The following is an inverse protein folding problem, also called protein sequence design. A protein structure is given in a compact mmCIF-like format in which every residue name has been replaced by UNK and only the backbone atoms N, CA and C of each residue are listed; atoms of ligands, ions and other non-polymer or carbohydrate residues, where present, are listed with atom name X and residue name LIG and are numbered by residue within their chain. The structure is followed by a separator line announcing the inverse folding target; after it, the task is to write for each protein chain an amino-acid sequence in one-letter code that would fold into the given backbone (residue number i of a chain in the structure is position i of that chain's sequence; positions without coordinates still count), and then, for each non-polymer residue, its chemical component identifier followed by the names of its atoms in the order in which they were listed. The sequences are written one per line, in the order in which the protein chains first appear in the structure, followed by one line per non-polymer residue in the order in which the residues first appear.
data_IF_542170307298
#
_entry.id   IF_542170307298
#
_cell.length_a   1.000
_cell.length_b   1.000
_cell.length_c   1.000
_cell.angle_alpha   90.00
_cell.angle_beta   90.00
_cell.angle_gamma   90.00
#
_symmetry.space_group_name_H-M   'P 1'
#
loop_
_entity.id
_entity.type
_entity.pdbx_description
1 polymer ?
#
# COMPACT_ATOMS: atom_id res chain seq x y z
N UNK A 1 8.03 -9.83 -12.34
CA UNK A 1 7.54 -9.01 -11.23
C UNK A 1 6.14 -8.29 -11.24
N UNK A 2 4.97 -9.41 -11.39
CA UNK A 2 3.81 -9.15 -11.99
C UNK A 2 3.50 -8.94 -10.14
N UNK A 3 3.38 -9.12 -9.29
CA UNK A 3 3.01 -8.72 -8.13
C UNK A 3 3.62 -8.06 -6.35
N UNK A 4 4.89 -7.54 -7.45
CA UNK A 4 5.90 -6.57 -6.53
C UNK A 4 4.99 -4.95 -6.43
N UNK A 5 5.29 -4.08 -5.13
CA UNK A 5 5.11 -3.22 -4.97
C UNK A 5 5.65 -2.24 -3.64
N UNK A 6 6.15 -0.69 -3.54
CA UNK A 6 6.21 -0.38 -3.24
C UNK A 6 5.20 0.26 -1.98
N UNK A 7 4.80 0.14 -0.64
CA UNK A 7 3.79 1.42 -0.17
C UNK A 7 4.28 2.42 0.69
N UNK A 8 3.90 3.37 1.05
CA UNK A 8 3.83 4.81 1.56
C UNK A 8 2.60 5.25 2.27
N UNK A 9 2.80 5.90 3.43
CA UNK A 9 1.85 6.95 3.76
C UNK A 9 1.42 7.46 2.89
N UNK A 10 1.76 8.54 2.37
CA UNK A 10 1.48 9.86 1.47
C UNK A 10 2.06 10.12 0.10
N UNK A 11 0.69 10.51 -0.99
CA UNK A 11 1.06 10.49 -1.96
C UNK A 11 2.53 10.98 -2.66
N UNK A 12 2.69 12.21 -1.98
CA UNK A 12 3.78 12.82 -2.00
C UNK A 12 5.42 11.99 -2.43
N UNK A 13 4.70 11.33 -1.49
CA UNK A 13 6.06 9.80 -0.94
C UNK A 13 6.26 8.86 -2.04
N UNK A 14 5.06 8.41 -2.65
CA UNK A 14 4.85 7.64 -3.71
C UNK A 14 5.36 8.20 -4.87
N UNK A 15 4.76 9.61 -5.04
CA UNK A 15 5.14 10.51 -6.61
C UNK A 15 6.71 10.46 -6.44
N UNK A 16 7.23 10.50 -5.61
CA UNK A 16 9.02 10.42 -5.61
C UNK A 16 9.09 9.43 -5.56
N UNK A 17 9.28 8.14 -4.79
CA UNK A 17 9.34 7.16 -5.16
C UNK A 17 9.44 6.28 -6.61
N UNK A 18 7.63 6.72 -7.37
CA UNK A 18 7.22 6.35 -8.81
C UNK A 18 8.73 6.93 -9.21
N UNK A 19 8.55 8.44 -9.30
CA UNK A 19 10.00 8.63 -10.10
C UNK A 19 11.61 8.46 -9.73
N UNK A 20 11.85 8.06 -8.89
CA UNK A 20 13.30 7.99 -8.65
C UNK A 20 13.39 6.14 -9.16
N UNK A 21 12.68 5.43 -9.01
CA UNK A 21 12.33 3.93 -9.88
C UNK A 21 12.28 4.47 -11.26
N UNK A 22 11.63 5.12 -11.96
CA UNK A 22 11.73 5.86 -13.24
C UNK A 22 12.29 6.10 -13.74
N UNK A 23 13.27 6.74 -13.39
CA UNK A 23 14.56 7.02 -13.32
C UNK A 23 15.69 5.98 -13.65
N UNK A 24 15.78 5.05 -12.91
CA UNK A 24 16.58 4.12 -12.99
C UNK A 24 16.20 2.62 -14.02
N UNK A 25 15.14 3.12 -14.36
CA UNK A 25 14.44 2.23 -15.76
C UNK A 25 15.48 2.63 -17.16
N UNK A 26 15.82 1.43 -17.35
CA UNK A 26 16.67 1.44 -18.76
C UNK A 26 15.68 1.68 -20.13
N UNK A 27 15.91 3.04 -21.02
CA UNK A 27 14.49 3.13 -22.13
C UNK A 27 14.63 4.79 -22.29
N UNK A 28 14.01 4.76 -23.78
CA UNK A 28 14.19 6.62 -23.79
C UNK A 28 13.34 6.94 -22.52
N UNK A 29 13.19 8.11 -22.18
CA UNK A 29 11.76 8.64 -21.22
C UNK A 29 11.15 9.18 -22.58
N UNK A 30 9.44 8.96 -22.81
CA UNK A 30 8.39 9.63 -23.26
C UNK A 30 7.79 10.31 -22.39
N UNK A 31 7.60 11.40 -22.66
CA UNK A 31 6.84 12.54 -22.05
C UNK A 31 5.12 13.03 -22.83
N UNK A 32 4.23 12.75 -22.21
CA UNK A 32 3.13 13.21 -23.01
C UNK A 32 2.22 14.39 -22.01
N UNK A 33 1.89 15.12 -22.42
CA UNK A 33 1.09 16.41 -22.00
C UNK A 33 -0.45 16.36 -22.11
N UNK A 34 -0.92 16.94 -21.40
CA UNK A 34 -2.57 16.64 -21.47
C UNK A 34 -2.72 18.47 -22.25
N UNK A 35 -3.96 17.83 -22.43
CA UNK A 35 -5.12 19.21 -23.29
C UNK A 35 -5.67 19.53 -22.52
N UNK A 36 -5.76 20.75 -21.40
CA UNK A 36 -6.70 21.31 -20.49
C UNK A 36 -8.00 22.55 -20.78
N UNK A 37 -9.17 22.61 -20.97
CA UNK A 37 -9.48 23.26 -21.26
C UNK A 37 -10.85 23.50 -19.82
N UNK A 38 -10.88 24.46 -19.76
CA UNK A 38 -12.45 25.45 -19.16
C UNK A 38 -13.75 24.46 -19.93
N UNK A 39 -14.64 24.10 -18.92
CA UNK A 39 -15.89 23.58 -19.54
C UNK A 39 -17.02 24.78 -19.62
N UNK A 40 -16.56 25.36 -19.40
CA UNK A 40 -17.78 27.20 -19.09
C UNK A 40 -16.43 28.15 -20.09
N UNK A 41 -16.90 28.76 -20.96
CA UNK A 41 -16.21 29.48 -21.70
C UNK A 41 -16.16 30.83 -20.74
N UNK A 42 -16.79 31.41 -20.23
CA UNK A 42 -17.18 32.42 -19.36
C UNK A 42 -16.07 32.67 -18.39
N UNK A 43 -15.56 31.44 -17.47
CA UNK A 43 -14.73 30.85 -16.83
C UNK A 43 -13.48 30.75 -17.38
N UNK A 44 -13.22 31.06 -18.25
CA UNK A 44 -11.54 30.97 -18.93
C UNK A 44 -11.17 32.03 -18.74
N UNK A 45 -11.39 33.21 -18.66
CA UNK A 45 -10.79 34.63 -18.35
C UNK A 45 -10.71 34.43 -17.03
N UNK A 46 -11.16 33.66 -15.89
CA UNK A 46 -10.93 33.68 -14.64
C UNK A 46 -9.64 32.57 -14.12
N UNK A 47 -9.63 31.37 -14.74
CA UNK A 47 -8.54 30.61 -14.84
C UNK A 47 -7.26 30.02 -16.08
N UNK A 48 -6.61 30.82 -15.41
CA UNK A 48 -5.42 30.57 -16.87
C UNK A 48 -5.12 28.96 -16.94
N UNK A 49 -4.25 28.51 -18.59
CA UNK A 49 -4.11 27.06 -18.32
C UNK A 49 -3.13 26.75 -17.68
N UNK A 50 -2.23 27.50 -17.46
CA UNK A 50 -1.32 27.42 -16.66
C UNK A 50 -1.42 26.68 -15.18
N UNK A 51 -2.81 27.32 -14.71
CA UNK A 51 -3.03 27.11 -13.54
C UNK A 51 -3.84 25.92 -13.87
N UNK A 52 -4.44 25.37 -14.66
CA UNK A 52 -4.92 24.33 -14.82
C UNK A 52 -4.08 22.89 -14.76
N UNK A 53 -3.01 23.41 -15.89
CA UNK A 53 -1.62 22.00 -15.43
C UNK A 53 -0.72 21.80 -14.37
N UNK A 54 -1.39 22.75 -13.58
CA UNK A 54 -0.64 22.50 -12.39
C UNK A 54 -1.54 21.91 -11.40
N UNK A 55 -2.55 21.24 -11.58
CA UNK A 55 -3.81 20.82 -10.54
C UNK A 55 -3.06 19.51 -10.83
N UNK A 56 -3.03 18.83 -9.89
CA UNK A 56 -2.78 17.15 -9.53
C UNK A 56 -4.45 17.08 -8.60
N UNK A 57 -5.53 16.99 -9.00
CA UNK A 57 -6.76 16.58 -8.43
C UNK A 57 -6.56 14.69 -8.54
N UNK A 58 -7.13 14.55 -7.04
CA UNK A 58 -7.45 13.13 -7.24
C UNK A 58 -7.85 11.94 -8.37
N UNK A 59 -7.66 11.15 -8.71
CA UNK A 59 -8.58 10.22 -9.82
C UNK A 59 -8.40 11.21 -11.26
N UNK A 60 -7.66 12.44 -11.18
CA UNK A 60 -7.03 12.18 -12.60
C UNK A 60 -5.78 11.91 -13.05
N UNK A 61 -5.17 12.12 -14.66
CA UNK A 61 -3.98 12.23 -14.85
C UNK A 61 -3.38 12.65 -14.54
N UNK A 62 -1.86 13.08 -14.17
CA UNK A 62 -1.24 14.17 -14.58
C UNK A 62 -1.09 14.87 -15.38
N UNK A 63 -0.91 15.99 -15.48
CA UNK A 63 -0.87 16.87 -16.47
C UNK A 63 0.32 16.41 -17.72
N UNK A 64 1.76 16.27 -17.11
CA UNK A 64 2.66 15.91 -17.53
C UNK A 64 3.06 14.45 -17.43
N UNK A 65 2.26 13.40 -18.26
CA UNK A 65 2.60 11.90 -18.01
C UNK A 65 3.85 11.27 -18.26
N UNK A 66 5.52 11.07 -17.80
CA UNK A 66 6.27 10.62 -17.98
C UNK A 66 6.09 8.87 -17.80
N UNK A 67 6.70 8.46 -18.98
CA UNK A 67 6.61 7.11 -19.23
C UNK A 67 7.90 6.71 -19.92
N UNK A 68 8.41 5.64 -19.87
CA UNK A 68 9.11 4.61 -20.50
C UNK A 68 8.79 2.96 -20.88
N UNK A 69 9.05 2.14 -21.66
CA UNK A 69 9.00 1.20 -22.22
C UNK A 69 9.42 -0.02 -21.30
N UNK A 70 8.39 -0.94 -20.53
CA UNK A 70 8.71 -2.03 -19.44
C UNK A 70 8.14 -0.87 -17.79
N UNK A 71 7.65 0.40 -17.82
CA UNK A 71 6.94 1.21 -16.85
C UNK A 71 5.97 0.20 -16.40
N UNK A 72 5.60 0.39 -14.97
CA UNK A 72 3.99 -0.24 -14.41
C UNK A 72 3.40 1.10 -14.39
N UNK A 73 2.02 0.93 -15.08
CA UNK A 73 1.30 1.98 -14.34
C UNK A 73 0.04 1.33 -14.42
N UNK A 74 -1.15 2.07 -14.17
CA UNK A 74 -2.41 1.62 -13.28
C UNK A 74 -3.37 2.93 -14.02
N UNK A 75 -4.53 1.78 -14.50
CA UNK A 75 -5.71 2.72 -14.92
C UNK A 75 -6.44 3.37 -13.38
N UNK A 76 -6.77 4.32 -14.09
CA UNK A 76 -8.12 5.57 -13.14
C UNK A 76 -9.02 5.28 -13.68
N UNK A 77 -9.59 5.12 -14.80
CA UNK A 77 -11.00 5.22 -15.20
C UNK A 77 -11.47 3.68 -15.82
N UNK A 78 -12.74 3.63 -15.84
CA UNK A 78 -13.23 2.14 -16.32
C UNK A 78 -13.43 2.47 -18.08
N UNK A 79 -12.49 1.64 -18.71
CA UNK A 79 -12.63 1.53 -20.56
C UNK A 79 -13.62 0.38 -20.80
N UNK A 80 -13.27 -0.63 -20.77
CA UNK A 80 -13.43 -2.26 -21.11
C UNK A 80 -13.78 -3.28 -19.71
N UNK A 81 -14.89 -2.68 -19.02
CA UNK A 81 -15.26 -3.65 -18.06
C UNK A 81 -15.39 -5.21 -18.76
N UNK A 82 -15.02 -6.60 -18.60
CA UNK A 82 -14.68 -6.96 -16.73
C UNK A 82 -12.84 -6.78 -16.96
N UNK A 83 -12.17 -6.01 -18.27
CA UNK A 83 -10.74 -6.72 -18.75
C UNK A 83 -10.00 -5.05 -17.83
N UNK A 84 -10.91 -3.89 -18.33
CA UNK A 84 -9.55 -2.32 -18.25
C UNK A 84 -10.77 -1.58 -17.20
N UNK A 85 -10.46 -1.92 -16.20
CA UNK A 85 -11.27 -1.30 -15.12
C UNK A 85 -9.71 -0.07 -14.46
N UNK A 86 -10.71 0.62 -13.35
CA UNK A 86 -10.00 1.43 -12.65
C UNK A 86 -8.97 0.49 -11.55
N UNK A 87 -7.82 0.76 -11.22
CA UNK A 87 -6.88 -0.10 -10.69
C UNK A 87 -6.84 -1.16 -11.07
N UNK A 88 -6.71 -1.71 -12.60
CA UNK A 88 -5.97 -2.27 -12.93
C UNK A 88 -4.66 -1.79 -13.47
N UNK A 89 -3.59 -3.01 -13.14
CA UNK A 89 -2.15 -2.36 -13.27
C UNK A 89 -1.56 -3.14 -14.53
N UNK A 90 -0.78 -2.20 -15.66
CA UNK A 90 -0.18 -2.70 -16.86
C UNK A 90 0.89 -2.29 -16.65
N UNK A 91 1.69 -3.04 -17.71
CA UNK A 91 3.10 -2.90 -18.21
C UNK A 91 3.31 -2.73 -19.37
N UNK A 92 3.88 -1.24 -20.03
CA UNK A 92 4.07 -0.80 -20.85
C UNK A 92 4.90 -1.50 -22.06
N UNK A 93 4.69 -1.84 -22.68
CA UNK A 93 5.01 -2.34 -24.03
C UNK A 93 5.27 -1.28 -24.79
N UNK A 94 4.87 -0.64 -25.59
CA UNK A 94 4.99 0.56 -26.53
C UNK A 94 4.12 1.70 -26.38
N UNK A 95 5.16 2.74 -26.72
CA UNK A 95 4.84 4.07 -26.71
C UNK A 95 4.34 4.75 -27.89
N UNK A 96 3.13 5.02 -28.17
CA UNK A 96 3.27 6.02 -29.65
C UNK A 96 1.80 6.96 -29.51
N UNK A 97 2.05 7.65 -30.21
CA UNK A 97 1.44 9.30 -30.29
C UNK A 97 0.77 9.44 -29.39
N UNK A 98 -0.81 8.82 -30.16
CA UNK A 98 -2.32 8.77 -29.12
C UNK A 98 -2.41 7.53 -28.82
N UNK A 99 -2.12 6.73 -28.53
CA UNK A 99 -1.49 4.98 -27.54
C UNK A 99 -0.55 5.06 -26.96
N UNK A 100 -1.03 3.89 -26.14
CA UNK A 100 -0.23 2.77 -24.80
C UNK A 100 -0.51 2.00 -24.92
N UNK A 101 0.51 0.92 -25.84
CA UNK A 101 0.50 -0.44 -25.61
C UNK A 101 0.72 -0.88 -24.52
N UNK A 102 0.26 -1.74 -23.58
CA UNK A 102 0.42 -2.06 -22.13
C UNK A 102 -0.09 -3.55 -22.48
N UNK A 103 0.26 -4.53 -21.38
CA UNK A 103 0.19 -5.98 -21.28
C UNK A 103 -0.63 -5.96 -19.59
N UNK A 104 -1.89 -6.22 -19.39
CA UNK A 104 -2.32 -6.72 -18.38
C UNK A 104 -1.45 -7.28 -17.31
N UNK A 105 -1.01 -7.30 -15.96
CA UNK A 105 -0.08 -7.74 -14.99
C UNK A 105 -1.02 -9.33 -14.43
N UNK A 106 -2.00 -8.75 -13.97
CA UNK A 106 -2.77 -9.39 -13.12
C UNK A 106 -4.24 -9.50 -13.33
N UNK A 107 -4.82 -10.86 -12.67
CA UNK A 107 -6.13 -10.98 -12.70
C UNK A 107 -6.24 -12.31 -13.78
N UNK A 108 -7.80 -12.39 -14.22
CA UNK A 108 -7.90 -13.39 -15.41
C UNK A 108 -7.90 -13.50 -16.84
N UNK A 109 -7.44 -11.90 -17.22
CA UNK A 109 -7.08 -11.31 -18.05
C UNK A 109 -5.49 -11.39 -17.77
N UNK A 110 -5.13 -11.64 -17.35
CA UNK A 110 -3.06 -11.28 -17.22
C UNK A 110 -2.55 -11.71 -18.56
N UNK A 111 -2.13 -11.18 -18.88
CA UNK A 111 -0.94 -11.75 -20.05
C UNK A 111 -1.47 -10.81 -21.33
N UNK A 112 -2.54 -10.26 -21.92
CA UNK A 112 -3.69 -9.71 -22.39
C UNK A 112 -2.84 -8.59 -22.78
N UNK A 113 -2.76 -7.99 -24.25
CA UNK A 113 -2.41 -6.63 -24.84
C UNK A 113 -3.58 -5.81 -25.19
N UNK A 114 -3.50 -5.07 -24.62
CA UNK A 114 -4.15 -3.87 -24.73
C UNK A 114 -3.90 -2.05 -25.07
N UNK A 115 -4.25 -1.86 -26.17
CA UNK A 115 -4.00 -0.22 -26.13
C UNK A 115 -5.02 1.02 -25.46
N UNK A 116 -4.17 1.80 -24.79
CA UNK A 116 -5.02 2.97 -23.98
C UNK A 116 -4.72 4.05 -24.89
N UNK A 117 -5.97 4.84 -25.40
CA UNK A 117 -6.14 5.70 -26.03
C UNK A 117 -6.26 7.15 -24.64
N UNK A 118 -5.56 8.21 -25.05
CA UNK A 118 -6.55 9.38 -24.15
C UNK A 118 -7.77 9.64 -24.34
N UNK A 119 -8.40 9.68 -22.98
CA UNK A 119 -9.65 10.15 -22.98
C UNK A 119 -9.78 11.58 -22.28
N UNK A 120 -10.90 12.06 -22.67
CA UNK A 120 -11.75 13.64 -21.88
C UNK A 120 -11.90 12.92 -20.35
N UNK A 121 -11.25 13.77 -18.94
CA UNK A 121 -11.64 13.66 -17.62
C UNK A 121 -11.98 15.21 -17.08
N UNK A 122 -13.42 14.76 -16.65
CA UNK A 122 -13.57 16.04 -15.78
C UNK A 122 -13.92 15.84 -13.97
N UNK A 123 -12.81 16.43 -13.13
CA UNK A 123 -12.81 16.60 -12.18
C UNK A 123 -14.31 16.80 -11.98
N UNK A 124 -14.63 16.66 -10.54
CA UNK A 124 -16.28 16.56 -10.13
C UNK A 124 -16.00 17.21 -8.38
N UNK A 125 -14.41 17.46 -8.04
CA UNK A 125 -14.23 17.75 -6.48
C UNK A 125 -13.68 19.04 -6.69
N UNK A 126 -14.50 19.83 -7.80
CA UNK A 126 -13.46 21.31 -7.90
C UNK A 126 -14.48 22.24 -7.35
N UNK A 127 -14.60 23.12 -7.41
CA UNK A 127 -15.66 24.49 -7.69
C UNK A 127 -15.75 25.35 -8.92
N UNK A 128 -14.94 24.86 -9.93
CA UNK A 128 -15.07 25.16 -11.47
C UNK A 128 -15.14 23.60 -12.07
N UNK A 129 -15.29 23.63 -13.45
CA UNK A 129 -15.33 22.40 -13.96
C UNK A 129 -14.14 22.18 -15.28
N UNK A 130 -13.06 22.03 -15.73
CA UNK A 130 -12.58 21.96 -16.34
C UNK A 130 -12.53 20.41 -17.42
N UNK A 131 -11.84 20.22 -18.08
CA UNK A 131 -12.01 19.14 -18.99
C UNK A 131 -10.31 18.76 -18.95
N UNK A 132 -10.12 17.67 -18.67
CA UNK A 132 -8.35 17.54 -18.74
C UNK A 132 -8.28 16.03 -20.06
N UNK A 133 -7.71 16.27 -21.16
CA UNK A 133 -7.43 15.14 -21.99
C UNK A 133 -6.25 14.53 -21.79
N UNK A 134 -5.80 13.20 -21.54
CA UNK A 134 -5.16 12.49 -21.44
C UNK A 134 -5.20 11.06 -21.54
N UNK A 135 -4.11 10.15 -21.40
CA UNK A 135 -4.04 8.96 -21.07
C UNK A 135 -4.71 8.58 -19.47
N UNK A 136 -5.63 7.82 -19.69
CA UNK A 136 -6.10 7.47 -18.27
C UNK A 136 -5.70 6.57 -16.79
N UNK A 137 -3.93 7.06 -16.81
CA UNK A 137 -3.20 5.86 -16.49
C UNK A 137 -1.89 6.84 -15.54
N UNK A 138 -1.67 6.25 -14.32
CA UNK A 138 -0.35 6.97 -13.30
C UNK A 138 0.71 5.78 -13.47
N UNK A 139 1.67 6.13 -13.18
CA UNK A 139 3.00 5.11 -12.46
C UNK A 139 2.47 4.29 -11.57
N UNK A 140 2.66 3.10 -11.06
CA UNK A 140 2.24 2.46 -9.87
C UNK A 140 3.12 1.40 -9.72
N UNK A 141 4.36 1.67 -9.55
CA UNK A 141 5.67 0.89 -9.00
C UNK A 141 5.24 1.33 -7.45
N UNK A 142 5.27 2.30 -7.14
CA UNK A 142 4.39 2.22 -5.36
C UNK A 142 3.12 3.04 -5.51
N UNK A 143 2.51 2.47 -4.39
CA UNK A 143 1.01 3.22 -4.25
C UNK A 143 1.06 3.49 -2.70
N UNK A 144 0.00 3.78 -1.95
CA UNK A 144 -0.07 4.51 -1.02
C UNK A 144 -0.88 2.91 -0.04
N UNK A 145 -0.48 2.73 0.91
CA UNK A 145 -1.07 1.73 2.03
C UNK A 145 -3.11 1.96 1.80
N UNK A 146 -3.35 2.91 2.11
CA UNK A 146 -5.10 3.28 1.74
C UNK A 146 -5.38 2.34 0.83
N UNK A 147 -4.74 2.69 -0.44
CA UNK A 147 -4.78 2.20 -1.59
C UNK A 147 -4.74 0.77 -1.88
N UNK A 148 -4.21 -0.03 -1.34
CA UNK A 148 -3.35 -0.89 -0.88
C UNK A 148 -4.43 -2.00 0.17
N UNK A 149 -5.45 -1.22 0.22
CA UNK A 149 -6.42 -1.64 1.40
C UNK A 149 -7.51 -2.72 0.25
N UNK A 150 -7.33 -3.77 1.02
CA UNK A 150 -8.04 -5.01 -0.34
C UNK A 150 -7.49 -5.88 -0.98
N UNK A 151 -6.39 -5.81 -1.46
CA UNK A 151 -5.58 -6.05 -2.32
C UNK A 151 -4.29 -6.62 -1.40
N UNK A 152 -3.78 -8.13 -2.20
CA UNK A 152 -2.80 -9.01 -2.03
C UNK A 152 -1.94 -8.88 -3.02
N UNK A 153 -0.19 -8.93 -2.42
CA UNK A 153 0.91 -8.91 -2.98
C UNK A 153 1.70 -9.86 -2.90
N UNK A 154 2.67 -10.61 -3.80
CA UNK A 154 3.69 -11.58 -3.59
C UNK A 154 4.66 -11.06 -2.81
N UNK A 155 5.17 -9.67 -3.05
CA UNK A 155 6.44 -9.01 -2.78
C UNK A 155 6.10 -8.02 -2.06
N UNK A 156 5.98 -7.10 -1.13
CA UNK A 156 5.98 -5.55 -0.62
C UNK A 156 6.91 -5.34 0.36
N UNK A 157 7.53 -3.52 -0.58
CA UNK A 157 8.20 -2.72 0.31
C UNK A 157 7.83 -1.78 1.04
N UNK A 158 7.76 -1.68 2.00
CA UNK A 158 6.81 -0.52 2.82
C UNK A 158 8.05 0.80 3.26
N UNK A 159 7.97 1.99 2.88
CA UNK A 159 8.74 3.39 2.88
C UNK A 159 7.91 3.76 3.84
N UNK A 160 8.80 4.00 5.12
CA UNK A 160 8.49 4.46 6.47
C UNK A 160 9.01 5.47 6.49
N UNK A 161 10.05 6.38 5.73
CA UNK A 161 10.77 7.60 5.53
C UNK A 161 9.81 8.72 6.18
N UNK A 162 8.87 8.91 5.95
CA UNK A 162 7.26 9.14 6.88
C UNK A 162 6.49 8.57 7.27
N UNK A 163 6.45 8.69 8.77
CA UNK A 163 5.56 7.81 9.58
C UNK A 163 4.36 7.34 9.21
N UNK A 164 3.58 6.45 9.32
CA UNK A 164 2.37 6.51 9.22
C UNK A 164 1.49 7.36 10.59
N UNK A 165 0.09 8.63 9.63
CA UNK A 165 -0.55 9.08 10.65
C UNK A 165 -1.96 8.40 10.61
N UNK A 166 -2.46 7.27 10.65
CA UNK A 166 -3.58 6.92 10.76
C UNK A 166 -3.36 5.34 11.33
N UNK A 167 -4.59 5.39 12.53
CA UNK A 167 -4.53 4.02 13.19
C UNK A 167 -4.78 2.73 11.87
N UNK A 168 -4.13 1.64 12.51
CA UNK A 168 -4.42 0.42 11.53
C UNK A 168 -3.15 0.74 10.57
N UNK A 169 -2.64 1.65 9.95
CA UNK A 169 -2.29 1.77 8.73
C UNK A 169 -0.67 0.79 8.65
N UNK A 170 0.29 1.03 9.68
CA UNK A 170 0.96 0.04 9.70
C UNK A 170 0.45 -1.66 9.37
N UNK A 171 -0.45 -2.09 10.05
CA UNK A 171 -1.35 -3.05 10.24
C UNK A 171 -1.69 -3.54 8.28
N UNK A 172 -2.24 -2.92 8.10
CA UNK A 172 -3.19 -2.68 6.81
C UNK A 172 -1.77 -3.62 5.64
N UNK A 173 -0.40 -2.43 5.67
CA UNK A 173 0.60 -2.21 5.08
C UNK A 173 1.01 -3.86 4.82
N UNK A 174 1.70 -3.82 6.62
CA UNK A 174 2.01 -5.39 6.57
C UNK A 174 1.18 -6.80 6.53
N UNK A 175 -0.09 -6.44 6.51
CA UNK A 175 -0.74 -7.50 5.58
C UNK A 175 -1.09 -7.60 4.22
N UNK A 176 -0.26 -7.12 3.84
CA UNK A 176 -0.67 -7.20 2.12
C UNK A 176 0.05 -8.59 1.66
N UNK A 177 0.87 -9.22 2.36
CA UNK A 177 1.75 -10.12 2.16
C UNK A 177 1.28 -11.57 3.20
N UNK A 178 1.49 -12.62 2.33
CA UNK A 178 1.10 -13.88 2.78
C UNK A 178 2.88 -14.14 3.62
N UNK A 179 3.98 -13.94 3.62
CA UNK A 179 5.26 -14.45 3.85
C UNK A 179 5.96 -13.43 4.24
N UNK A 180 6.48 -13.69 5.56
CA UNK A 180 7.10 -12.71 6.18
C UNK A 180 8.29 -12.64 5.49
N UNK A 181 9.24 -12.94 4.70
CA UNK A 181 10.30 -13.22 3.62
C UNK A 181 10.23 -12.34 2.55
N UNK A 182 8.84 -12.17 1.99
CA UNK A 182 8.18 -10.90 1.29
C UNK A 182 8.41 -9.59 1.19
N UNK A 183 8.19 -9.37 2.82
CA UNK A 183 8.09 -8.05 3.39
C UNK A 183 9.29 -7.04 3.49
N UNK A 184 9.67 -6.23 3.16
CA UNK A 184 10.95 -5.76 3.19
C UNK A 184 10.09 -4.34 4.19
N UNK A 185 11.03 -3.47 4.59
CA UNK A 185 10.54 -2.41 5.59
C UNK A 185 11.61 -1.87 5.66
N UNK A 186 11.71 -0.22 4.97
CA UNK A 186 12.46 0.53 5.33
C UNK A 186 12.06 1.92 6.26
N UNK A 187 12.39 2.08 7.21
CA UNK A 187 12.62 2.91 8.34
C UNK A 187 13.83 3.72 8.51
N UNK A 188 13.91 5.38 8.71
CA UNK A 188 14.60 5.71 9.12
C UNK A 188 15.24 5.37 10.91
N UNK A 189 16.96 5.42 11.16
CA UNK A 189 17.39 4.70 12.12
C UNK A 189 16.68 3.37 12.92
N UNK A 190 15.96 2.64 11.62
CA UNK A 190 15.07 1.18 11.93
C UNK A 190 14.00 1.28 12.92
N UNK A 191 13.52 2.92 13.16
CA UNK A 191 12.27 3.75 13.91
C UNK A 191 11.32 4.05 13.27
N UNK A 192 10.19 3.77 13.55
CA UNK A 192 8.73 4.21 13.21
C UNK A 192 7.98 4.92 13.94
N UNK A 193 6.84 5.90 14.33
CA UNK A 193 6.09 5.98 14.84
C UNK A 193 4.45 4.78 14.47
N UNK A 194 3.90 4.68 15.38
CA UNK A 194 3.02 3.33 14.92
C UNK A 194 1.54 4.36 16.13
N UNK A 195 0.62 4.50 15.15
CA UNK A 195 -0.62 4.88 15.85
C UNK A 195 -1.33 3.98 16.09
N UNK A 196 -2.18 3.97 17.47
CA UNK A 196 -2.51 2.72 18.19
C UNK A 196 -4.03 3.45 19.10
N UNK A 197 -5.31 3.23 18.44
CA UNK A 197 -6.47 4.10 19.39
C UNK A 197 -6.88 2.55 20.28
N UNK A 198 -6.48 2.65 21.60
CA UNK A 198 -6.52 1.36 22.59
C UNK A 198 -8.11 0.94 22.71
N UNK A 199 -8.59 1.96 22.86
CA UNK A 199 -10.53 2.28 22.55
C UNK A 199 -11.01 1.80 21.77
N UNK A 200 -10.66 1.34 20.58
CA UNK A 200 -11.54 0.12 19.09
C UNK A 200 -10.88 -0.74 19.07
N UNK A 201 -9.80 -1.29 19.48
CA UNK A 201 -9.39 -2.74 19.49
C UNK A 201 -10.37 -3.21 21.37
N UNK A 202 -10.63 -2.73 22.29
CA UNK A 202 -11.11 -3.42 23.25
C UNK A 202 -12.47 -3.20 23.00
N UNK A 203 -13.66 -2.50 22.01
CA UNK A 203 -15.13 -2.51 21.34
C UNK A 203 -15.08 -3.78 20.69
N UNK A 204 -14.39 -4.00 19.26
CA UNK A 204 -14.20 -5.23 18.53
C UNK A 204 -13.99 -6.51 19.08
N UNK A 205 -13.39 -6.36 20.21
CA UNK A 205 -13.49 -7.92 20.93
C UNK A 205 -14.88 -8.12 21.74
N UNK A 206 -15.36 -6.86 22.76
CA UNK A 206 -16.57 -7.01 23.28
C UNK A 206 -17.96 -7.52 22.25
N UNK A 207 -18.13 -7.02 21.04
CA UNK A 207 -18.84 -7.32 19.92
C UNK A 207 -18.59 -8.86 19.40
N UNK A 208 -17.29 -9.08 19.16
CA UNK A 208 -17.24 -10.63 18.58
C UNK A 208 -17.49 -11.70 19.80
N UNK A 209 -17.51 -11.38 20.83
CA UNK A 209 -17.98 -12.25 22.32
C UNK A 209 -19.22 -12.38 22.97
N UNK A 210 -20.09 -11.88 22.08
CA UNK A 210 -21.48 -11.50 22.53
C UNK A 210 -22.02 -11.95 21.14
N UNK A 211 -21.87 -12.69 19.38
CA UNK A 211 -22.73 -12.82 18.66
C UNK A 211 -22.70 -14.58 18.08
N UNK A 212 -21.83 -15.24 18.68
CA UNK A 212 -21.70 -16.58 18.13
C UNK A 212 -21.61 -17.93 19.34
N UNK A 213 -22.24 -17.82 20.59
CA UNK A 213 -22.67 -19.46 20.86
C UNK A 213 -21.99 -20.81 20.20
N UNK A 214 -21.05 -20.65 19.33
CA UNK A 214 -20.73 -21.86 18.41
C UNK A 214 -19.40 -21.88 18.75
N UNK A 215 -18.18 -22.53 19.37
CA UNK A 215 -17.33 -22.88 19.36
C UNK A 215 -16.47 -23.23 17.90
N UNK A 216 -15.39 -22.34 17.43
CA UNK A 216 -14.52 -22.74 16.62
C UNK A 216 -13.01 -22.69 16.73
N UNK A 217 -12.20 -23.50 16.98
CA UNK A 217 -10.88 -23.53 17.30
C UNK A 217 -10.05 -22.65 16.54
N UNK A 218 -10.56 -22.24 15.81
CA UNK A 218 -10.00 -21.80 14.00
C UNK A 218 -9.55 -20.10 14.78
N UNK A 219 -10.36 -19.21 15.51
CA UNK A 219 -10.17 -17.99 15.91
C UNK A 219 -9.25 -17.87 16.82
N UNK A 220 -8.67 -18.50 17.86
CA UNK A 220 -7.88 -18.64 19.06
C UNK A 220 -6.30 -18.26 18.31
N UNK A 221 -6.28 -18.85 17.10
CA UNK A 221 -4.71 -18.26 16.48
C UNK A 221 -4.34 -17.40 16.21
N UNK A 222 -5.75 -16.49 15.45
CA UNK A 222 -5.35 -14.92 15.49
C UNK A 222 -5.37 -13.93 16.69
N UNK A 223 -5.86 -14.11 17.76
CA UNK A 223 -5.62 -13.47 19.30
C UNK A 223 -4.77 -13.80 19.77
N UNK A 224 -4.29 -15.23 19.30
CA UNK A 224 -2.47 -15.59 20.56
C UNK A 224 -1.91 -14.39 19.75
N UNK A 225 -1.75 -14.38 18.39
CA UNK A 225 -0.46 -13.63 17.75
C UNK A 225 -0.34 -12.38 18.57
N UNK A 226 -1.90 -11.52 18.62
CA UNK A 226 -1.67 -10.28 19.30
C UNK A 226 -1.01 -10.56 20.89
N UNK A 227 -1.22 -10.90 21.40
CA UNK A 227 -1.28 -11.34 23.08
C UNK A 227 0.62 -11.77 23.14
N UNK A 228 0.92 -12.80 22.39
CA UNK A 228 2.69 -12.92 22.46
C UNK A 228 3.44 -11.64 21.99
N UNK A 229 3.42 -10.44 21.49
CA UNK A 229 4.32 -9.34 21.80
C UNK A 229 3.77 -8.33 23.08
N UNK A 230 2.89 -8.57 23.93
CA UNK A 230 2.33 -7.66 24.80
C UNK A 230 3.05 -8.06 26.64
N UNK A 231 3.29 -8.84 26.52
CA UNK A 231 3.93 -9.40 27.87
C UNK A 231 4.98 -10.56 28.14
N UNK A 232 5.70 -9.51 28.38
CA UNK A 232 7.01 -10.01 29.94
C UNK A 232 8.61 -11.29 29.09
N UNK A 233 9.24 -10.82 29.29
CA UNK A 233 10.04 -10.81 30.60
C UNK A 233 9.45 -11.90 31.79
N UNK A 234 9.90 -12.78 31.71
CA UNK A 234 9.19 -14.29 32.58
C UNK A 234 10.71 -14.78 32.37
N UNK A 235 11.41 -14.77 33.19
CA UNK A 235 12.08 -15.90 33.95
C UNK A 235 11.52 -17.37 34.13
N UNK A 236 11.64 -18.36 33.69
CA UNK A 236 11.47 -19.68 33.99
C UNK A 236 11.96 -20.00 35.00
N UNK A 237 11.16 -20.05 36.04
CA UNK A 237 11.58 -21.36 37.23
C UNK A 237 10.07 -22.31 36.92
N UNK A 238 10.25 -23.21 37.04
CA UNK A 238 9.50 -24.46 37.53
C UNK A 238 8.44 -24.74 36.74
N UNK A 239 7.90 -25.46 36.21
CA UNK A 239 7.04 -26.81 36.29
C UNK A 239 7.31 -27.89 35.05
N UNK A 240 7.95 -28.79 35.43
CA UNK A 240 8.17 -30.43 35.52
C UNK A 240 6.51 -30.92 35.57
N UNK A 241 6.46 -31.88 34.24
CA UNK A 241 5.21 -33.13 34.07
C UNK A 241 3.71 -32.47 33.30
N UNK A 242 3.46 -32.93 32.52
CA UNK A 242 3.41 -34.61 31.81
C UNK A 242 2.90 -34.29 30.38
N UNK A 243 3.13 -34.61 29.29
CA UNK A 243 2.15 -35.41 28.26
C UNK A 243 2.44 -35.02 26.97
N UNK A 244 1.65 -35.88 25.85
CA UNK A 244 1.88 -35.81 24.32
C UNK A 244 1.75 -34.78 23.74
N UNK A 245 1.14 -33.78 24.24
CA UNK A 245 0.81 -32.50 23.61
C UNK A 245 1.69 -31.53 23.00
N UNK A 246 2.68 -31.95 24.24
CA UNK A 246 4.29 -30.96 24.20
C UNK A 246 5.00 -31.09 22.67
N UNK A 247 5.00 -32.06 22.01
CA UNK A 247 5.51 -32.58 20.76
C UNK A 247 4.90 -31.49 19.28
N UNK A 248 3.57 -31.58 19.79
CA UNK A 248 3.05 -30.79 18.53
C UNK A 248 3.42 -29.48 18.78
N UNK A 249 3.18 -29.41 19.92
CA UNK A 249 3.52 -27.25 20.39
C UNK A 249 4.78 -27.02 20.10
N UNK A 250 5.95 -27.62 20.36
CA UNK A 250 7.26 -28.05 20.11
C UNK A 250 6.93 -27.53 18.65
N UNK A 251 6.79 -28.91 17.74
CA UNK A 251 6.58 -28.68 16.16
C UNK A 251 6.22 -27.07 15.43
N UNK A 252 4.86 -26.51 16.13
CA UNK A 252 3.96 -25.20 15.56
C UNK A 252 5.00 -23.76 15.72
N UNK A 253 5.89 -24.39 17.48
CA UNK A 253 6.43 -23.30 17.94
C UNK A 253 7.64 -22.98 16.50
N UNK A 254 8.48 -24.09 16.64
CA UNK A 254 9.73 -24.50 15.83
C UNK A 254 9.46 -23.74 13.88
N UNK A 255 8.15 -23.84 13.51
CA UNK A 255 7.92 -23.31 12.40
C UNK A 255 7.36 -21.71 12.83
N UNK A 256 7.22 -21.06 14.05
CA UNK A 256 6.70 -19.88 14.18
C UNK A 256 8.01 -18.76 14.84
N UNK A 257 9.10 -19.59 14.63
CA UNK A 257 10.24 -18.69 15.52
C UNK A 257 11.08 -17.98 14.04
N UNK A 258 10.41 -18.39 12.69
CA UNK A 258 10.92 -17.28 12.07
C UNK A 258 9.96 -16.05 11.72
N UNK A 259 9.19 -15.59 12.61
CA UNK A 259 8.45 -14.05 12.68
C UNK A 259 9.41 -12.92 12.97
N UNK A 260 9.58 -12.03 11.87
CA UNK A 260 9.89 -10.96 12.15
C UNK A 260 9.94 -10.00 13.31
N UNK A 261 11.21 -10.07 14.13
CA UNK A 261 11.34 -9.64 15.29
C UNK A 261 11.01 -8.23 15.53
N UNK A 262 9.71 -7.63 15.45
CA UNK A 262 9.89 -6.22 15.82
C UNK A 262 9.95 -5.68 17.20
N UNK A 263 11.06 -5.31 18.01
CA UNK A 263 10.78 -4.41 19.21
C UNK A 263 10.22 -3.52 19.36
N UNK A 264 9.67 -3.65 20.12
CA UNK A 264 8.63 -2.26 20.32
C UNK A 264 8.93 -1.65 21.65
N UNK A 265 9.70 -0.67 21.57
CA UNK A 265 9.47 0.51 22.69
C UNK A 265 8.49 1.21 23.25
N UNK A 266 7.57 1.13 24.47
CA UNK A 266 6.60 1.51 24.98
C UNK A 266 6.97 3.14 25.49
N UNK A 267 7.14 4.20 25.27
CA UNK A 267 7.13 4.92 26.21
C UNK A 267 5.42 5.85 26.56
N UNK A 268 5.01 5.81 27.16
CA UNK A 268 3.64 6.57 27.26
C UNK A 268 3.78 7.76 28.02
N UNK A 269 3.34 9.31 27.58
CA UNK A 269 3.22 10.45 27.65
C UNK A 269 1.65 10.37 27.85
N UNK A 270 1.06 10.86 29.24
CA UNK A 270 -0.22 10.53 29.22
C UNK A 270 -0.71 12.31 29.36
N UNK A 271 -1.57 12.63 28.54
CA UNK A 271 -2.67 13.82 28.33
C UNK A 271 -3.88 13.74 27.77
N UNK A 272 -4.78 14.03 28.06
CA UNK A 272 -5.77 13.80 27.96
C UNK A 272 -6.39 13.36 26.05
N UNK A 273 -7.20 12.48 25.61
CA UNK A 273 -7.45 12.15 24.50
C UNK A 273 -6.26 10.77 24.28
N UNK A 274 -6.85 9.30 24.63
CA UNK A 274 -6.35 8.51 24.55
C UNK A 274 -5.30 7.93 22.95
N UNK A 275 -4.65 8.77 22.74
CA UNK A 275 -3.60 8.58 21.44
C UNK A 275 -2.69 7.67 21.70
N UNK A 276 -2.07 6.73 21.91
CA UNK A 276 -1.09 5.90 22.66
C UNK A 276 -0.02 6.19 21.16
N UNK A 277 0.69 6.71 21.07
CA UNK A 277 2.15 6.71 19.66
C UNK A 277 3.26 5.89 20.43
N UNK A 278 3.55 4.78 19.90
CA UNK A 278 4.51 4.03 20.08
C UNK A 278 5.59 3.92 19.48
N UNK A 279 6.74 4.21 19.41
CA UNK A 279 7.66 4.11 18.62
C UNK A 279 8.34 2.38 18.63
N UNK A 280 8.15 1.90 16.97
CA UNK A 280 8.78 0.43 16.41
C UNK A 280 9.68 0.19 15.92
N UNK A 281 10.81 -0.61 16.88
CA UNK A 281 12.01 -0.70 15.95
C UNK A 281 12.10 -2.20 15.07
N UNK A 282 12.21 -1.82 13.91
CA UNK A 282 12.41 -2.91 12.77
C UNK A 282 13.85 -3.57 13.07
N UNK A 283 13.85 -4.85 12.94
CA UNK A 283 15.29 -5.30 13.33
C UNK A 283 14.69 -6.29 11.71
N UNK A 284 15.84 -5.89 10.98
CA UNK A 284 16.20 -6.73 10.19
C UNK A 284 16.97 -7.82 10.16
N UNK A 285 16.93 -8.71 9.84
CA UNK A 285 17.72 -10.15 9.91
C UNK A 285 18.89 -10.15 9.31
N UNK A 286 19.94 -10.13 9.24
CA UNK A 286 21.48 -9.82 8.81
C UNK A 286 21.35 -11.41 8.23
N UNK A 287 21.31 -11.13 7.23
CA UNK A 287 21.44 -12.36 5.60
C UNK A 287 23.18 -12.73 5.61
N UNK A 288 23.53 -13.29 7.08
CA UNK A 288 24.80 -13.52 7.03
C UNK A 288 25.11 -14.80 6.08
N UNK A 289 25.58 -14.26 4.47
CA UNK A 289 26.23 -15.18 3.93
C UNK A 289 27.09 -16.21 4.67
N UNK A 290 26.73 -17.76 4.69
CA UNK A 290 27.77 -18.63 4.51
C UNK A 290 27.65 -19.28 3.51
#
# INVERSE_FOLDING_TARGET
MSERAILAAKNKDVDSLNFTIQSKIAGELRSYKSVDSMIDENEAVNYPIEFLNSLDVPGTPPHNLQVKVGSIIIMLRNLNPPTLCNGTRLSVKKLMNNAIQSTIIKGNFKGEEVLIPRIPIIPTDLPFQFKRIQFPVRLAFAMTINKSQGQSLEVCGINLKCPCFSHGQLYVASSRVGKPSSLFIFAPENKTKNIKYDEVVMKLQRRHLFSKNQWQPSIYLLSSICIQIETKCITFHQLRTAGPIWLIFLCLVRNCQEKVLMKIHQKTSESGCKKTTTTVTTVQQENKLY
#
